data_IF_688213718610
#
_entry.id   IF_688213718610
#
_cell.length_a   1.000
_cell.length_b   1.000
_cell.length_c   1.000
_cell.angle_alpha   90.00
_cell.angle_beta   90.00
_cell.angle_gamma   90.00
#
_symmetry.space_group_name_H-M   'P 1'
#
loop_
_entity.id
_entity.type
_entity.pdbx_description
1 polymer ?
#
# COMPACT_ATOMS: atom_id res chain seq x y z
N UNK A 1 -3.17 51.47 38.15
CA UNK A 1 -2.93 52.07 36.53
C UNK A 1 -3.66 51.05 35.40
N UNK A 2 -4.47 51.66 34.69
CA UNK A 2 -5.21 50.71 33.45
C UNK A 2 -4.47 50.49 33.05
N UNK A 3 -4.91 49.50 32.16
CA UNK A 3 -4.17 48.63 31.49
C UNK A 3 -4.49 49.83 30.07
N UNK A 4 -3.99 50.48 29.20
CA UNK A 4 -4.20 51.18 28.32
C UNK A 4 -5.05 50.59 26.40
N UNK A 5 -6.14 50.79 26.30
CA UNK A 5 -7.07 50.33 25.17
C UNK A 5 -5.95 49.69 23.77
N UNK A 6 -4.50 50.19 23.77
CA UNK A 6 -4.14 49.43 22.62
C UNK A 6 -3.54 48.35 23.57
N UNK A 7 -3.03 48.30 24.31
CA UNK A 7 -2.70 47.11 24.96
C UNK A 7 -3.43 45.96 25.47
N UNK A 8 -4.63 46.44 26.04
CA UNK A 8 -5.91 45.40 25.84
C UNK A 8 -5.73 45.12 23.85
N UNK A 9 -6.27 45.38 23.31
CA UNK A 9 -6.32 45.57 22.07
C UNK A 9 -5.02 44.17 21.50
N UNK A 10 -3.98 44.21 21.82
CA UNK A 10 -2.46 43.70 21.22
C UNK A 10 -2.95 42.44 22.12
N UNK A 11 -3.04 42.12 23.43
CA UNK A 11 -3.08 41.04 24.29
C UNK A 11 -4.46 40.15 23.19
N UNK A 12 -5.42 40.63 23.31
CA UNK A 12 -6.36 40.07 22.35
C UNK A 12 -6.47 39.65 21.04
N UNK A 13 -5.43 40.39 20.62
CA UNK A 13 -5.06 39.38 18.83
C UNK A 13 -3.91 38.58 19.26
N UNK A 14 -3.17 38.81 19.87
CA UNK A 14 -2.29 37.67 20.35
C UNK A 14 -3.02 36.48 20.57
N UNK A 15 -4.11 36.59 21.73
CA UNK A 15 -4.91 35.32 22.03
C UNK A 15 -5.45 35.08 21.16
N UNK A 16 -6.17 35.54 20.23
CA UNK A 16 -7.43 34.96 19.19
C UNK A 16 -6.55 34.47 17.84
N UNK A 17 -4.95 34.86 17.66
CA UNK A 17 -3.81 34.19 17.13
C UNK A 17 -3.65 32.84 17.28
N UNK A 18 -3.29 32.40 19.49
CA UNK A 18 -3.00 31.22 19.56
C UNK A 18 -4.23 29.92 19.17
N UNK A 19 -5.38 31.12 19.49
CA UNK A 19 -6.51 29.78 19.53
C UNK A 19 -6.94 29.53 18.28
N UNK A 20 -6.51 30.52 17.53
CA UNK A 20 -6.71 29.94 15.60
C UNK A 20 -5.41 28.80 15.56
N UNK A 21 -4.52 28.67 15.63
CA UNK A 21 -3.06 28.20 15.47
C UNK A 21 -3.46 26.98 16.35
N UNK A 22 -4.27 26.91 17.66
CA UNK A 22 -4.37 25.32 18.01
C UNK A 22 -5.34 24.53 17.54
N UNK A 23 -6.75 25.27 16.80
CA UNK A 23 -7.74 24.82 16.25
C UNK A 23 -7.37 24.25 15.04
N UNK A 24 -6.81 25.15 14.59
CA UNK A 24 -5.83 24.64 13.15
C UNK A 24 -5.30 23.23 13.03
N UNK A 25 -3.98 22.92 13.74
CA UNK A 25 -3.48 21.96 14.58
C UNK A 25 -4.17 21.03 14.77
N UNK A 26 -5.47 21.07 15.58
CA UNK A 26 -6.00 20.09 16.23
C UNK A 26 -7.27 19.48 15.08
N UNK A 27 -7.52 20.40 14.15
CA UNK A 27 -8.00 19.43 13.00
C UNK A 27 -7.71 19.07 12.34
N UNK A 28 -6.30 19.55 11.64
CA UNK A 28 -5.11 18.63 11.06
C UNK A 28 -4.98 17.26 11.63
N UNK A 29 -4.95 17.65 13.01
CA UNK A 29 -4.59 16.00 13.34
C UNK A 29 -5.62 15.31 13.64
N UNK A 30 -6.91 15.61 14.05
CA UNK A 30 -8.25 14.75 13.75
C UNK A 30 -8.20 14.62 12.23
N UNK A 31 -8.00 15.20 11.45
CA UNK A 31 -8.56 14.51 9.82
C UNK A 31 -7.35 13.71 9.85
N UNK A 32 -6.22 13.91 9.82
CA UNK A 32 -5.02 12.52 9.93
C UNK A 32 -5.37 11.17 10.69
N UNK A 33 -5.58 11.57 11.71
CA UNK A 33 -6.24 10.13 12.71
C UNK A 33 -8.03 9.45 11.92
N UNK A 34 -8.58 10.35 11.54
CA UNK A 34 -10.01 9.86 11.31
C UNK A 34 -10.04 9.95 9.67
N UNK A 35 -9.07 10.30 8.60
CA UNK A 35 -9.50 10.03 7.47
C UNK A 35 -8.02 8.59 7.19
N UNK A 36 -8.10 8.01 7.09
CA UNK A 36 -7.62 6.74 7.15
C UNK A 36 -6.54 7.02 5.45
N UNK A 37 -5.36 7.65 4.99
CA UNK A 37 -4.78 7.35 4.29
C UNK A 37 -5.01 6.26 3.59
N UNK A 38 -5.94 6.46 2.17
CA UNK A 38 -6.37 5.16 1.80
C UNK A 38 -5.45 3.71 1.23
N UNK A 39 -5.64 2.72 1.68
CA UNK A 39 -5.01 1.41 1.44
C UNK A 39 -4.12 1.81 0.23
N UNK A 40 -2.58 1.48 0.02
CA UNK A 40 -2.13 0.98 -0.81
C UNK A 40 -2.04 -0.40 -1.10
N UNK A 41 -1.83 -1.02 -2.08
CA UNK A 41 -1.65 -2.65 -2.50
C UNK A 41 -0.05 -2.81 -2.99
N UNK A 42 0.05 -3.93 -3.14
CA UNK A 42 0.88 -4.67 -3.92
C UNK A 42 1.51 -6.17 -4.26
N UNK A 43 1.45 -6.76 -5.45
CA UNK A 43 1.52 -8.16 -5.93
C UNK A 43 2.83 -8.68 -5.69
N UNK A 44 3.01 -10.07 -5.58
CA UNK A 44 4.19 -10.64 -5.56
C UNK A 44 4.02 -11.58 -5.81
N UNK A 45 4.40 -12.17 -7.14
CA UNK A 45 4.66 -13.26 -7.63
C UNK A 45 5.98 -14.30 -7.63
N UNK A 46 5.93 -15.33 -6.14
CA UNK A 46 6.84 -16.10 -5.61
C UNK A 46 7.17 -17.34 -6.67
N UNK A 47 7.96 -17.10 -7.79
CA UNK A 47 8.04 -18.76 -8.80
C UNK A 47 9.10 -19.37 -8.13
N UNK A 48 8.95 -20.76 -7.54
CA UNK A 48 9.44 -21.40 -6.61
C UNK A 48 9.49 -22.43 -7.96
N UNK A 49 10.35 -23.39 -7.60
CA UNK A 49 10.80 -25.06 -8.24
C UNK A 49 9.50 -25.90 -7.87
N UNK A 50 8.77 -25.50 -7.26
CA UNK A 50 7.59 -26.66 -6.84
C UNK A 50 6.37 -25.43 -7.00
N UNK A 51 6.41 -24.86 -7.51
CA UNK A 51 5.28 -23.64 -7.54
C UNK A 51 5.67 -22.36 -7.81
N UNK A 52 4.43 -22.31 -8.31
CA UNK A 52 3.83 -20.16 -8.13
C UNK A 52 3.26 -20.37 -7.16
N UNK A 53 3.20 -19.05 -6.18
CA UNK A 53 2.43 -18.22 -5.42
C UNK A 53 2.56 -16.97 -5.41
N UNK A 54 1.29 -16.30 -5.77
CA UNK A 54 0.49 -14.66 -5.89
C UNK A 54 0.27 -14.35 -4.85
N UNK A 55 1.09 -13.68 -3.59
CA UNK A 55 1.09 -12.09 -2.70
C UNK A 55 0.59 -11.19 -2.95
N UNK A 56 -0.68 -10.43 -2.44
CA UNK A 56 -1.38 -9.82 -2.28
C UNK A 56 -1.31 -8.92 -1.13
N UNK A 57 -0.37 -7.99 -1.01
CA UNK A 57 -0.06 -7.06 0.54
C UNK A 57 -1.28 -5.94 0.37
N UNK A 58 -1.06 -5.10 1.04
CA UNK A 58 -2.00 -3.89 1.36
C UNK A 58 -1.31 -3.72 2.56
N UNK A 59 -1.18 -2.27 2.59
CA UNK A 59 -0.60 -0.86 3.54
C UNK A 59 -0.95 0.57 3.78
N UNK A 60 -1.64 0.89 4.65
CA UNK A 60 -1.94 2.59 5.00
C UNK A 60 -0.89 3.18 4.18
N UNK A 61 -1.69 4.04 3.10
CA UNK A 61 -0.13 5.24 1.95
C UNK A 61 0.63 6.17 3.21
N UNK A 62 0.34 5.96 4.18
CA UNK A 62 1.34 6.99 5.83
C UNK A 62 2.17 5.79 6.27
N UNK A 63 3.09 6.16 6.58
CA UNK A 63 3.96 5.28 7.64
C UNK A 63 3.90 5.30 8.94
N UNK A 64 3.65 3.96 9.28
CA UNK A 64 3.27 4.33 10.75
C UNK A 64 4.63 3.86 11.68
N UNK A 65 4.89 4.50 12.58
CA UNK A 65 5.85 4.94 13.46
C UNK A 65 6.94 4.94 12.42
N UNK A 66 7.38 5.55 11.27
CA UNK A 66 8.38 5.48 10.38
C UNK A 66 8.71 4.03 9.72
N UNK A 67 8.06 3.19 10.06
CA UNK A 67 7.77 1.45 9.07
C UNK A 67 6.08 1.84 8.85
N UNK A 68 6.37 0.71 7.65
CA UNK A 68 5.49 0.29 7.04
C UNK A 68 5.02 -0.96 7.53
N UNK A 69 3.41 -0.87 8.27
CA UNK A 69 2.67 -2.57 8.80
C UNK A 69 1.89 -2.57 7.49
N UNK A 70 3.05 -3.47 6.74
CA UNK A 70 1.90 -4.27 5.61
C UNK A 70 1.24 -5.91 6.06
N UNK A 71 0.41 -5.64 5.47
CA UNK A 71 -0.73 -7.11 5.56
C UNK A 71 -0.44 -7.71 4.36
N UNK A 72 -0.63 -9.33 4.52
CA UNK A 72 -1.13 -10.17 3.58
C UNK A 72 -2.19 -10.22 3.52
N UNK A 73 -2.99 -9.64 2.25
CA UNK A 73 -4.60 -9.32 2.15
C UNK A 73 -5.15 -10.62 1.22
N UNK A 74 -4.25 -11.23 0.71
CA UNK A 74 -4.83 -12.47 -0.29
C UNK A 74 -3.43 -13.09 -0.99
N UNK A 75 -3.64 -14.37 -0.57
CA UNK A 75 -2.52 -15.56 -1.54
C UNK A 75 -3.59 -16.63 -2.20
N UNK A 76 -2.91 -17.01 -3.43
CA UNK A 76 -3.36 -17.69 -4.30
C UNK A 76 -2.25 -18.80 -5.07
N UNK A 77 -2.44 -19.82 -5.12
CA UNK A 77 -1.60 -20.83 -5.13
C UNK A 77 -1.88 -21.54 -6.75
N UNK A 78 -0.64 -20.91 -7.72
CA UNK A 78 -1.12 -21.09 -9.37
C UNK A 78 -1.41 -22.96 -9.46
N UNK A 79 -2.30 -23.16 -10.13
CA UNK A 79 -2.49 -24.55 -10.32
C UNK A 79 -1.14 -24.41 -12.00
N UNK A 80 -1.22 -26.36 -11.96
CA UNK A 80 -0.35 -26.14 -13.46
C UNK A 80 1.24 -26.56 -13.07
N UNK A 81 1.62 -26.77 -14.40
CA UNK A 81 3.24 -26.65 -14.51
C UNK A 81 3.82 -25.75 -14.20
N UNK A 82 5.15 -25.81 -13.07
CA UNK A 82 6.01 -25.17 -12.72
C UNK A 82 6.75 -24.28 -14.09
N UNK A 83 7.03 -22.94 -13.43
CA UNK A 83 7.20 -21.89 -14.49
C UNK A 83 8.59 -22.54 -15.23
N UNK A 84 9.54 -22.70 -14.68
CA UNK A 84 10.58 -24.06 -14.74
C UNK A 84 10.18 -25.00 -15.62
N UNK A 85 8.94 -25.43 -15.71
CA UNK A 85 8.87 -27.00 -16.65
C UNK A 85 7.95 -26.49 -17.91
N UNK A 86 8.08 -24.94 -18.05
CA UNK A 86 7.37 -24.66 -18.99
C UNK A 86 8.46 -23.88 -20.07
N UNK A 87 10.09 -24.43 -20.18
CA UNK A 87 11.19 -24.21 -21.20
C UNK A 87 10.35 -24.44 -22.57
N UNK A 88 9.92 -25.25 -22.79
CA UNK A 88 9.15 -26.17 -24.22
C UNK A 88 8.26 -25.23 -24.55
N UNK A 89 7.55 -24.67 -23.84
CA UNK A 89 6.36 -23.51 -24.19
C UNK A 89 5.72 -22.49 -22.95
N UNK A 90 6.66 -21.52 -23.10
CA UNK A 90 6.39 -20.31 -22.57
C UNK A 90 5.47 -20.08 -22.58
N UNK A 91 4.22 -19.94 -23.09
CA UNK A 91 3.26 -19.24 -23.74
C UNK A 91 2.08 -20.03 -22.38
N UNK A 92 2.74 -21.72 -21.64
CA UNK A 92 2.17 -21.80 -21.07
C UNK A 92 2.14 -21.36 -19.93
N UNK A 93 3.42 -20.76 -19.20
CA UNK A 93 3.40 -20.50 -17.98
C UNK A 93 2.69 -19.33 -17.83
N UNK A 94 2.50 -18.37 -18.88
CA UNK A 94 1.53 -16.98 -18.60
C UNK A 94 0.11 -17.87 -18.71
N UNK A 95 -0.34 -18.92 -19.15
CA UNK A 95 -1.90 -19.55 -19.18
C UNK A 95 -1.81 -19.81 -17.59
N UNK A 96 -0.77 -20.45 -17.04
CA UNK A 96 -1.18 -20.99 -15.93
C UNK A 96 -1.30 -20.02 -14.19
N UNK A 97 -0.62 -18.82 -14.57
CA UNK A 97 -1.10 -17.44 -13.73
C UNK A 97 -2.57 -16.70 -13.67
N UNK A 98 -3.07 -17.25 -15.50
CA UNK A 98 -4.26 -15.98 -15.72
C UNK A 98 -5.62 -16.77 -14.60
N UNK A 99 -5.65 -17.83 -13.95
CA UNK A 99 -6.36 -17.87 -12.79
C UNK A 99 -6.41 -17.14 -11.70
N UNK A 100 -5.05 -17.18 -11.12
CA UNK A 100 -4.74 -16.36 -9.95
C UNK A 100 -4.44 -14.96 -10.32
N UNK A 101 -4.33 -14.37 -11.15
CA UNK A 101 -4.21 -12.78 -11.67
C UNK A 101 -5.62 -12.58 -11.92
N UNK A 102 -6.46 -13.22 -12.23
CA UNK A 102 -7.81 -12.73 -12.17
C UNK A 102 -8.39 -12.41 -10.67
N UNK A 103 -8.13 -13.75 -10.05
CA UNK A 103 -8.75 -13.56 -8.56
C UNK A 103 -7.77 -12.16 -7.73
N UNK A 104 -6.42 -12.31 -7.90
CA UNK A 104 -5.96 -11.13 -7.20
C UNK A 104 -6.80 -9.18 -7.75
N UNK A 105 -6.38 -9.56 -8.96
CA UNK A 105 -7.31 -8.00 -10.00
C UNK A 105 -8.95 -8.03 -8.98
N UNK A 106 -9.37 -8.95 -8.74
CA UNK A 106 -10.82 -8.72 -8.00
C UNK A 106 -10.59 -8.08 -6.17
N UNK A 107 -9.66 -8.69 -5.66
CA UNK A 107 -9.05 -8.40 -4.94
C UNK A 107 -8.95 -7.03 -4.63
N UNK A 108 -7.94 -6.52 -5.44
CA UNK A 108 -8.16 -4.88 -5.48
C UNK A 108 -9.02 -3.48 -5.83
N UNK A 109 -9.21 -2.75 -5.62
CA UNK A 109 -10.34 -1.81 -5.57
C UNK A 109 -9.95 -1.40 -7.40
N UNK A 110 -10.60 -1.04 -8.09
CA UNK A 110 -10.41 -0.90 -9.21
C UNK A 110 -9.56 0.45 -10.11
N UNK A 111 -9.94 1.35 -9.03
CA UNK A 111 -9.08 3.05 -8.73
C UNK A 111 -7.88 2.68 -8.28
N UNK A 112 -7.07 1.64 -7.48
CA UNK A 112 -5.88 1.59 -7.57
C UNK A 112 -4.91 0.58 -8.20
N UNK A 113 -5.54 -0.54 -9.55
CA UNK A 113 -5.03 -1.42 -10.65
C UNK A 113 -3.77 -0.48 -10.97
N UNK A 114 -3.90 1.07 -11.03
CA UNK A 114 -3.01 1.87 -12.12
C UNK A 114 -1.98 2.11 -10.83
N UNK A 115 -1.98 1.96 -9.87
CA UNK A 115 -1.01 2.34 -8.29
C UNK A 115 -0.65 0.86 -7.98
N UNK A 116 -1.07 0.17 -8.46
CA UNK A 116 -0.30 -1.28 -7.47
C UNK A 116 0.98 -1.98 -8.28
N UNK A 117 2.13 -1.48 -7.43
CA UNK A 117 2.95 -2.25 -8.19
C UNK A 117 3.22 -4.12 -8.39
N UNK A 118 3.54 -4.76 -9.58
CA UNK A 118 3.64 -6.07 -9.57
C UNK A 118 4.98 -6.66 -9.43
N UNK A 119 5.12 -7.49 -8.62
CA UNK A 119 6.59 -8.00 -8.77
C UNK A 119 7.00 -9.26 -9.37
N UNK A 120 7.48 -9.92 -9.81
CA UNK A 120 7.46 -11.65 -10.51
C UNK A 120 9.14 -11.70 -9.67
N UNK A 121 9.18 -12.64 -8.98
CA UNK A 121 10.29 -13.05 -8.66
C UNK A 121 10.38 -14.54 -8.54
N UNK A 122 11.87 -15.18 -9.61
CA UNK A 122 12.13 -16.48 -10.02
C UNK A 122 12.98 -16.76 -8.93
N UNK A 123 13.04 -18.20 -8.57
CA UNK A 123 14.19 -18.41 -7.70
C UNK A 123 14.72 -19.43 -8.39
N UNK A 124 15.79 -20.91 -7.63
CA UNK A 124 16.43 -21.68 -7.66
C UNK A 124 16.12 -22.18 -9.08
N UNK A 125 14.51 -22.90 -9.71
CA UNK A 125 14.03 -23.34 -10.76
C UNK A 125 14.39 -22.79 -11.64
N UNK A 126 14.25 -21.25 -12.38
CA UNK A 126 14.37 -20.93 -12.83
C UNK A 126 16.34 -20.72 -13.62
N UNK A 127 17.13 -20.65 -11.97
CA UNK A 127 18.17 -20.70 -12.57
C UNK A 127 18.83 -21.70 -13.08
N UNK A 128 18.31 -22.69 -12.71
CA UNK A 128 18.90 -24.22 -13.54
C UNK A 128 18.41 -24.36 -14.99
N UNK A 129 17.84 -23.59 -15.57
CA UNK A 129 17.21 -23.44 -16.62
C UNK A 129 18.35 -22.36 -18.04
N UNK A 130 19.40 -21.80 -16.81
CA UNK A 130 20.13 -20.75 -17.68
C UNK A 130 21.50 -21.73 -18.14
#
# INVERSE_FOLDING_TARGET
MGLKGPVVAAIAILFSSVIIVVTISTLQHLRRVALPVGLKYGIVFDAGASGTIVYVYNWPGEKMNNTGVVDESHVCHVEGPDISSCDDDPAQAAQSLQHCLKETMEKIPEDKHNSTPLYFGATAGMRLLQ
#
